data_IF_827220401843
#
_entry.id   IF_827220401843
#
_cell.length_a   1.000
_cell.length_b   1.000
_cell.length_c   1.000
_cell.angle_alpha   90.00
_cell.angle_beta   90.00
_cell.angle_gamma   90.00
#
_symmetry.space_group_name_H-M   'P 1'
#
loop_
_entity.id
_entity.type
_entity.pdbx_description
1 polymer ?
#
# COMPACT_ATOMS: atom_id res chain seq x y z
N UNK A 1 -29.91 10.92 70.09
CA UNK A 1 -29.02 11.89 71.02
C UNK A 1 -27.84 13.03 69.75
N UNK A 2 -28.12 14.22 69.95
CA UNK A 2 -27.86 14.94 69.07
C UNK A 2 -27.05 15.27 69.97
N UNK A 3 -25.63 15.12 69.02
CA UNK A 3 -24.25 16.03 70.06
C UNK A 3 -24.76 17.21 69.19
N UNK A 4 -24.10 18.16 70.11
CA UNK A 4 -23.57 19.89 69.79
C UNK A 4 -22.64 19.93 69.24
N UNK A 5 -21.67 19.15 69.56
CA UNK A 5 -20.30 19.17 68.38
C UNK A 5 -20.10 18.58 68.04
N UNK A 6 -21.02 17.15 67.06
CA UNK A 6 -20.79 16.83 65.53
C UNK A 6 -22.42 16.69 65.24
N UNK A 7 -22.63 17.07 64.23
CA UNK A 7 -23.53 17.21 63.42
C UNK A 7 -23.55 16.52 62.61
N UNK A 8 -24.39 15.18 62.66
CA UNK A 8 -24.28 13.65 62.13
C UNK A 8 -24.85 14.16 60.41
N UNK A 9 -25.86 15.29 60.38
CA UNK A 9 -26.65 15.39 59.56
C UNK A 9 -25.99 16.11 58.49
N UNK A 10 -25.04 17.17 59.06
CA UNK A 10 -24.49 17.62 57.99
C UNK A 10 -23.08 17.11 57.57
N UNK A 11 -22.33 16.11 58.05
CA UNK A 11 -21.30 15.21 58.06
C UNK A 11 -21.92 14.54 56.89
N UNK A 12 -23.03 13.57 56.48
CA UNK A 12 -23.83 13.17 55.50
C UNK A 12 -23.97 14.17 54.35
N UNK A 13 -24.43 14.73 54.64
CA UNK A 13 -24.63 15.89 53.76
C UNK A 13 -23.41 16.64 53.21
N UNK A 14 -22.24 16.70 53.38
CA UNK A 14 -21.15 16.98 53.23
C UNK A 14 -20.38 15.32 52.71
N UNK A 15 -20.84 14.61 53.14
CA UNK A 15 -20.22 13.50 52.19
C UNK A 15 -21.01 13.14 50.94
N UNK A 16 -22.08 13.45 50.71
CA UNK A 16 -22.87 13.18 49.44
C UNK A 16 -22.43 14.19 48.67
N UNK A 17 -22.48 15.58 48.91
CA UNK A 17 -21.85 16.87 48.30
C UNK A 17 -20.60 15.94 47.50
N UNK A 18 -19.76 15.81 48.72
CA UNK A 18 -18.10 14.91 47.87
C UNK A 18 -18.33 13.94 46.69
N UNK A 19 -19.24 12.95 46.81
CA UNK A 19 -19.53 11.99 46.10
C UNK A 19 -20.08 12.90 44.83
N UNK A 20 -21.03 13.70 44.67
CA UNK A 20 -21.16 14.26 43.66
C UNK A 20 -20.57 15.21 42.96
N UNK A 21 -19.71 15.94 43.64
CA UNK A 21 -18.43 16.66 42.81
C UNK A 21 -17.84 15.72 42.22
N UNK A 22 -17.01 14.48 42.83
CA UNK A 22 -16.37 13.46 42.34
C UNK A 22 -16.76 12.86 40.82
N UNK A 23 -18.03 12.64 40.96
CA UNK A 23 -18.88 12.44 39.82
C UNK A 23 -19.04 13.38 38.57
N UNK A 24 -19.21 14.40 38.83
CA UNK A 24 -19.37 15.22 38.25
C UNK A 24 -18.17 15.90 37.68
N UNK A 25 -17.15 15.74 38.13
CA UNK A 25 -15.25 15.97 37.72
C UNK A 25 -15.03 14.47 36.31
N UNK A 26 -15.48 13.46 37.36
CA UNK A 26 -15.74 12.44 36.28
C UNK A 26 -16.41 12.54 34.72
N UNK A 27 -17.84 12.70 35.03
CA UNK A 27 -18.52 13.33 33.68
C UNK A 27 -18.49 13.89 33.24
N UNK A 28 -17.74 15.51 33.62
CA UNK A 28 -16.61 16.20 32.90
C UNK A 28 -15.81 15.80 31.76
N UNK A 29 -14.73 15.01 32.08
CA UNK A 29 -13.59 14.84 32.14
C UNK A 29 -13.90 13.40 31.06
N UNK A 30 -15.37 12.88 31.12
CA UNK A 30 -15.51 12.01 29.81
C UNK A 30 -16.29 12.79 28.75
N UNK A 31 -17.06 13.79 29.45
CA UNK A 31 -17.56 14.64 28.06
C UNK A 31 -16.47 15.30 26.88
N UNK A 32 -15.59 15.97 27.92
CA UNK A 32 -13.98 16.36 27.53
C UNK A 32 -13.24 15.56 26.64
N UNK A 33 -13.36 14.60 26.92
CA UNK A 33 -12.36 13.68 25.69
C UNK A 33 -13.07 12.73 25.13
N UNK A 34 -14.57 12.44 24.74
CA UNK A 34 -15.10 11.66 24.49
C UNK A 34 -15.02 10.24 25.01
N UNK A 35 -14.60 9.86 26.01
CA UNK A 35 -14.55 8.50 26.25
C UNK A 35 -14.86 7.99 27.67
N UNK A 36 -15.53 7.11 28.01
CA UNK A 36 -15.88 6.35 29.26
C UNK A 36 -14.76 5.68 29.83
N UNK A 37 -14.07 5.33 29.15
CA UNK A 37 -12.94 4.64 29.40
C UNK A 37 -11.49 5.29 29.14
N UNK A 38 -11.14 6.36 30.01
CA UNK A 38 -9.96 7.15 29.02
C UNK A 38 -8.45 6.74 29.72
N UNK A 39 -8.81 5.77 31.06
CA UNK A 39 -7.58 5.46 31.66
C UNK A 39 -7.42 4.02 32.24
N UNK A 40 -6.46 3.62 32.18
CA UNK A 40 -6.51 1.93 32.81
C UNK A 40 -7.44 1.56 34.23
N UNK A 41 -7.67 3.33 34.76
CA UNK A 41 -8.51 3.30 35.74
C UNK A 41 -10.21 2.72 35.98
N UNK A 42 -10.10 3.13 34.67
CA UNK A 42 -11.52 3.34 34.45
C UNK A 42 -12.38 2.01 34.16
N UNK A 43 -11.17 0.95 33.53
CA UNK A 43 -11.53 -0.10 33.41
C UNK A 43 -10.42 -1.03 32.37
N UNK A 44 -9.57 -1.21 33.39
CA UNK A 44 -8.38 -1.63 32.75
C UNK A 44 -8.08 -3.30 31.86
N UNK A 45 -9.27 -3.89 31.43
CA UNK A 45 -9.84 -4.78 30.31
C UNK A 45 -9.94 -4.06 29.15
N UNK A 46 -10.87 -3.26 29.38
CA UNK A 46 -11.21 -2.42 27.69
C UNK A 46 -10.25 -1.29 27.30
N UNK A 47 -9.16 -0.67 28.25
CA UNK A 47 -8.40 0.21 28.15
C UNK A 47 -7.25 -0.81 27.29
N UNK A 48 -6.79 -1.83 27.93
CA UNK A 48 -5.51 -2.46 27.46
C UNK A 48 -5.88 -2.90 25.69
N UNK A 49 -7.34 -3.84 25.46
CA UNK A 49 -7.60 -4.00 24.40
C UNK A 49 -7.45 -2.93 23.35
N UNK A 50 -8.35 -1.40 23.67
CA UNK A 50 -8.81 -0.51 22.64
C UNK A 50 -7.35 -0.24 22.95
N UNK A 51 -5.98 -0.07 23.65
CA UNK A 51 -4.93 0.82 23.51
C UNK A 51 -4.22 -0.32 22.36
N UNK A 52 -4.55 -1.92 22.41
CA UNK A 52 -3.62 -2.61 21.63
C UNK A 52 -4.27 -2.41 20.00
N UNK A 53 -5.50 -2.36 20.21
CA UNK A 53 -6.34 -2.20 19.03
C UNK A 53 -5.88 -1.00 18.32
N UNK A 54 -5.49 0.15 18.88
CA UNK A 54 -5.21 1.46 18.26
C UNK A 54 -3.97 1.29 18.10
N UNK A 55 -3.11 0.68 18.28
CA UNK A 55 -1.58 0.36 17.90
C UNK A 55 -1.21 -0.58 16.82
N UNK A 56 -2.22 -1.48 16.79
CA UNK A 56 -2.03 -2.18 15.31
C UNK A 56 -3.08 -1.46 14.20
N UNK A 57 -4.50 -0.42 14.47
CA UNK A 57 -4.67 0.42 13.33
C UNK A 57 -3.47 1.27 12.85
N UNK A 58 -2.98 1.78 13.65
CA UNK A 58 -1.31 2.33 13.57
C UNK A 58 -0.81 1.56 12.77
N UNK A 59 -0.60 0.30 12.85
CA UNK A 59 0.95 -0.26 12.20
C UNK A 59 0.10 -0.92 10.84
N UNK A 60 -1.30 -0.87 10.77
CA UNK A 60 -1.88 -1.16 9.31
C UNK A 60 -2.05 0.27 8.38
N UNK A 61 -1.94 1.12 9.13
CA UNK A 61 -1.94 2.82 8.62
C UNK A 61 -0.89 2.92 7.65
N UNK A 62 0.33 2.41 8.26
CA UNK A 62 2.13 2.03 8.23
C UNK A 62 2.02 1.05 6.73
N UNK A 63 0.99 0.28 7.11
CA UNK A 63 1.08 -0.76 5.71
C UNK A 63 0.54 -0.77 4.27
N UNK A 64 -0.74 0.25 4.95
CA UNK A 64 -1.67 1.09 3.34
C UNK A 64 -0.12 2.04 2.99
N UNK A 65 0.38 2.94 3.60
CA UNK A 65 1.65 3.78 3.18
C UNK A 65 2.31 2.93 2.32
N UNK A 66 3.01 1.45 2.82
CA UNK A 66 3.77 0.65 2.15
C UNK A 66 3.44 0.41 0.84
N UNK A 67 1.69 -0.22 0.97
CA UNK A 67 1.24 -0.84 -0.32
C UNK A 67 1.51 0.53 -1.36
N UNK A 68 0.97 1.84 -0.73
CA UNK A 68 0.95 3.13 -1.84
C UNK A 68 2.30 2.80 -2.67
N UNK A 69 3.48 2.94 -1.80
CA UNK A 69 4.02 3.16 -2.22
C UNK A 69 4.89 2.05 -3.27
N UNK A 70 4.32 0.73 -2.65
CA UNK A 70 4.86 -1.00 -4.01
C UNK A 70 3.38 -0.63 -5.35
N UNK A 71 2.35 0.15 -4.94
CA UNK A 71 1.52 0.44 -6.29
C UNK A 71 2.05 1.51 -7.16
N UNK A 72 2.97 2.71 -6.71
CA UNK A 72 3.83 3.51 -7.52
C UNK A 72 4.79 3.06 -8.49
N UNK A 73 5.61 1.98 -7.57
CA UNK A 73 6.89 1.26 -8.33
C UNK A 73 6.33 0.35 -9.28
N UNK A 74 4.88 -0.90 -9.17
CA UNK A 74 4.51 -1.78 -10.09
C UNK A 74 3.74 -0.46 -11.32
N UNK A 75 2.97 0.51 -10.85
CA UNK A 75 2.63 1.50 -11.67
C UNK A 75 3.29 2.15 -12.95
N UNK A 76 4.33 2.58 -12.42
CA UNK A 76 5.87 2.47 -13.62
C UNK A 76 6.31 1.63 -14.09
N UNK A 77 6.51 0.71 -13.96
CA UNK A 77 7.00 -0.46 -14.73
C UNK A 77 5.84 -0.92 -15.66
N UNK A 78 4.70 -0.83 -15.37
CA UNK A 78 3.15 -1.06 -15.97
C UNK A 78 3.42 0.18 -17.56
N UNK A 79 3.58 1.34 -17.00
CA UNK A 79 3.53 2.42 -17.61
C UNK A 79 4.78 2.18 -18.97
N UNK A 80 6.13 1.67 -18.03
CA UNK A 80 7.18 2.00 -19.31
C UNK A 80 7.05 0.44 -20.28
N UNK A 81 6.61 -0.39 -19.17
CA UNK A 81 6.39 -1.83 -20.14
C UNK A 81 5.07 -1.93 -21.57
N UNK A 82 4.18 -1.09 -20.96
CA UNK A 82 3.10 -0.42 -22.36
C UNK A 82 3.65 0.07 -23.14
N UNK A 83 4.78 0.99 -22.90
CA UNK A 83 5.21 2.18 -23.65
C UNK A 83 6.20 1.12 -24.82
N UNK A 84 6.70 0.34 -24.01
CA UNK A 84 7.52 -0.71 -25.07
C UNK A 84 7.18 -1.54 -25.94
N UNK A 85 5.66 -1.34 -25.62
CA UNK A 85 4.88 -2.50 -26.23
C UNK A 85 4.76 -2.33 -27.54
N UNK A 86 4.10 -0.35 -27.68
CA UNK A 86 3.67 0.13 -28.42
C UNK A 86 4.96 0.23 -29.53
N UNK A 87 6.19 0.81 -29.30
CA UNK A 87 7.40 0.83 -29.92
C UNK A 87 7.98 -0.51 -30.46
N UNK A 88 7.76 -1.93 -29.60
CA UNK A 88 8.12 -3.06 -30.97
C UNK A 88 7.04 -3.30 -31.48
N UNK A 89 5.66 -3.11 -31.26
CA UNK A 89 5.02 -2.75 -32.36
C UNK A 89 4.76 -2.30 -33.91
N UNK A 90 5.34 -0.91 -33.34
CA UNK A 90 6.30 0.05 -34.53
C UNK A 90 7.08 -0.47 -35.03
N UNK A 91 8.31 -1.48 -34.25
CA UNK A 91 9.04 -2.07 -35.12
C UNK A 91 8.71 -3.16 -35.52
N UNK A 92 7.91 -4.22 -35.78
CA UNK A 92 7.11 -5.01 -36.29
C UNK A 92 6.44 -4.20 -37.63
N UNK A 93 5.79 -3.45 -37.76
CA UNK A 93 5.16 -2.53 -38.96
C UNK A 93 6.41 -2.42 -39.59
N UNK A 94 7.30 -1.48 -39.25
CA UNK A 94 8.86 -1.21 -40.15
C UNK A 94 9.36 -2.77 -40.88
N UNK A 95 9.47 -3.70 -39.87
CA UNK A 95 9.94 -5.25 -40.50
C UNK A 95 8.56 -5.16 -41.84
N UNK A 96 7.75 -5.54 -41.34
CA UNK A 96 6.37 -5.74 -42.79
C UNK A 96 6.69 -4.56 -43.56
N UNK A 97 6.82 -3.66 -43.76
CA UNK A 97 7.17 -2.48 -44.44
C UNK A 97 8.60 -2.78 -45.38
N UNK A 98 9.25 -3.69 -44.88
CA UNK A 98 10.83 -3.94 -45.40
C UNK A 98 10.81 -5.01 -46.45
N UNK A 99 9.07 -5.79 -46.24
CA UNK A 99 9.06 -7.01 -47.00
C UNK A 99 8.91 -6.45 -48.63
N UNK A 100 8.33 -5.35 -48.49
CA UNK A 100 7.77 -4.67 -49.90
C UNK A 100 8.83 -4.68 -50.72
N UNK A 101 8.82 -5.02 -52.11
CA UNK A 101 9.86 -5.54 -53.25
C UNK A 101 9.89 -3.72 -53.48
N UNK A 102 10.97 -2.93 -53.90
CA UNK A 102 11.69 -2.33 -54.28
C UNK A 102 11.50 -1.20 -53.01
N UNK A 103 11.19 -1.39 -51.43
CA UNK A 103 11.74 -0.34 -50.49
C UNK A 103 13.44 -0.55 -50.31
N UNK A 104 13.31 0.43 -50.12
CA UNK A 104 15.11 0.96 -49.27
C UNK A 104 14.98 0.22 -47.81
N UNK A 105 15.64 -1.02 -47.85
CA UNK A 105 15.55 -1.13 -46.61
C UNK A 105 16.78 -0.87 -45.54
N UNK A 106 17.81 -0.16 -46.10
CA UNK A 106 18.71 0.71 -45.23
C UNK A 106 17.89 2.00 -44.68
N UNK A 107 17.20 2.61 -45.39
CA UNK A 107 15.86 3.83 -44.64
C UNK A 107 15.42 3.12 -43.37
N UNK A 108 14.60 2.10 -43.93
CA UNK A 108 13.73 1.14 -42.48
C UNK A 108 15.00 1.06 -41.67
N UNK A 109 15.76 0.54 -41.39
CA UNK A 109 16.88 0.61 -40.83
C UNK A 109 17.20 1.72 -39.75
N UNK A 110 17.23 2.53 -40.20
CA UNK A 110 17.20 4.04 -39.64
C UNK A 110 16.58 3.94 -38.58
N UNK A 111 15.18 4.03 -39.39
CA UNK A 111 13.96 4.30 -38.32
C UNK A 111 13.94 3.45 -37.15
N UNK A 112 13.73 2.13 -37.36
CA UNK A 112 13.96 0.71 -36.58
C UNK A 112 15.10 1.49 -35.44
N UNK A 113 16.61 1.55 -35.52
CA UNK A 113 17.59 2.07 -34.73
C UNK A 113 16.90 3.38 -33.83
N UNK A 114 16.25 3.93 -34.28
CA UNK A 114 15.12 5.34 -33.31
C UNK A 114 14.64 5.17 -32.28
N UNK A 115 13.52 3.86 -32.86
CA UNK A 115 12.88 3.17 -32.54
C UNK A 115 13.72 2.55 -31.22
N UNK A 116 14.66 1.86 -31.85
CA UNK A 116 15.75 0.88 -30.42
C UNK A 116 15.96 1.71 -29.22
N UNK A 117 16.39 3.11 -29.97
CA UNK A 117 17.28 4.15 -28.91
C UNK A 117 16.07 4.50 -27.83
N UNK A 118 14.87 5.03 -28.86
CA UNK A 118 13.57 4.94 -27.60
C UNK A 118 13.20 3.56 -27.06
N UNK A 119 13.34 2.29 -27.13
CA UNK A 119 12.92 1.62 -26.02
C UNK A 119 14.20 1.24 -24.71
N UNK A 120 15.41 1.99 -25.26
CA UNK A 120 16.15 1.82 -24.30
C UNK A 120 15.94 3.13 -23.47
N UNK A 121 16.14 4.40 -23.64
CA UNK A 121 15.07 5.14 -22.90
C UNK A 121 14.31 5.62 -22.43
N UNK A 122 13.47 4.21 -22.71
CA UNK A 122 11.86 4.21 -21.85
C UNK A 122 12.47 3.26 -21.04
N UNK A 123 13.30 2.33 -21.29
CA UNK A 123 13.63 1.31 -19.98
C UNK A 123 14.30 1.81 -18.99
N UNK A 124 15.24 2.86 -19.07
CA UNK A 124 15.95 3.60 -18.21
C UNK A 124 15.52 4.50 -17.52
N UNK A 125 14.40 5.24 -17.98
CA UNK A 125 13.77 6.21 -17.41
C UNK A 125 12.57 5.48 -16.62
N UNK A 126 12.47 4.19 -16.95
CA UNK A 126 11.49 3.67 -15.61
C UNK A 126 11.87 3.29 -14.24
N UNK A 127 12.17 4.86 -13.96
CA UNK A 127 12.42 3.91 -12.38
C UNK A 127 11.74 4.81 -11.19
N UNK A 128 11.75 4.27 -10.49
CA UNK A 128 10.93 4.76 -8.85
C UNK A 128 11.97 4.89 -7.79
N UNK A 129 12.09 6.10 -6.92
CA UNK A 129 12.95 5.67 -5.88
C UNK A 129 14.29 5.20 -6.17
N UNK A 130 15.25 4.86 -6.92
CA UNK A 130 16.34 4.60 -7.64
C UNK A 130 16.14 2.85 -8.09
N UNK A 131 14.77 1.99 -8.21
CA UNK A 131 14.45 1.36 -8.26
C UNK A 131 14.08 1.13 -9.78
N UNK A 132 14.34 0.25 -10.84
CA UNK A 132 14.16 0.07 -12.11
C UNK A 132 13.80 -1.57 -12.13
N UNK A 133 12.32 -1.79 -12.85
CA UNK A 133 11.80 -3.06 -13.08
C UNK A 133 12.09 -3.66 -14.36
N UNK A 134 12.13 -2.70 -15.10
CA UNK A 134 12.55 -2.90 -16.83
C UNK A 134 13.77 -2.76 -17.35
N UNK A 135 15.05 -2.26 -16.55
CA UNK A 135 16.53 -2.29 -16.99
C UNK A 135 17.20 -2.49 -15.74
N UNK A 136 18.03 -3.94 -16.26
CA UNK A 136 19.31 -3.84 -15.20
C UNK A 136 20.78 -3.47 -15.62
N UNK A 137 21.28 -3.24 -15.04
CA UNK A 137 22.83 -2.62 -15.55
C UNK A 137 23.98 -3.58 -14.07
N UNK A 138 23.17 -4.04 -13.66
CA UNK A 138 23.95 -4.91 -12.61
C UNK A 138 24.13 -6.34 -12.89
N UNK A 139 25.26 -6.89 -12.42
CA UNK A 139 25.67 -8.58 -12.42
C UNK A 139 24.54 -9.61 -11.36
N UNK A 140 24.09 -8.62 -10.81
CA UNK A 140 22.82 -9.25 -9.86
C UNK A 140 21.25 -8.49 -10.65
N UNK A 141 20.56 -10.35 -11.24
CA UNK A 141 19.40 -10.38 -11.53
C UNK A 141 18.09 -9.61 -10.97
N UNK A 142 17.56 -8.93 -11.34
CA UNK A 142 16.66 -8.11 -10.02
C UNK A 142 15.31 -9.20 -9.49
N UNK A 143 15.37 -10.46 -9.85
CA UNK A 143 14.64 -10.95 -9.21
C UNK A 143 13.46 -10.89 -8.69
N UNK A 144 12.65 -11.54 -7.70
CA UNK A 144 11.55 -11.29 -6.66
C UNK A 144 11.60 -10.14 -6.20
N UNK A 145 10.75 -9.13 -6.47
CA UNK A 145 10.53 -8.00 -5.23
C UNK A 145 9.45 -8.27 -4.05
N UNK A 146 10.15 -7.91 -3.28
CA UNK A 146 8.99 -7.89 -1.94
C UNK A 146 7.65 -6.25 -1.57
N UNK A 147 7.14 -6.19 -1.22
CA UNK A 147 6.30 -5.64 -0.74
C UNK A 147 5.38 -5.86 0.14
N UNK A 148 5.44 -5.07 1.45
CA UNK A 148 4.76 -5.20 2.47
C UNK A 148 2.76 -5.15 1.90
N UNK A 149 2.10 -6.00 2.63
CA UNK A 149 0.63 -6.45 1.58
C UNK A 149 0.31 -6.56 3.19
N UNK A 150 0.70 -6.95 4.06
CA UNK A 150 -0.51 -7.06 5.33
C UNK A 150 -0.10 -7.27 6.61
N UNK A 151 -0.69 -6.92 8.00
CA UNK A 151 -0.31 -6.80 9.55
C UNK A 151 -1.02 -7.82 9.89
N UNK A 152 -0.69 -9.08 10.55
CA UNK A 152 -1.69 -9.84 11.66
C UNK A 152 -0.73 -9.32 12.72
N UNK A 153 -1.60 -9.76 14.10
CA UNK A 153 -1.17 -10.42 15.26
C UNK A 153 -2.30 -11.58 15.55
N UNK A 154 -1.08 -12.83 16.08
CA UNK A 154 -1.65 -14.08 16.22
C UNK A 154 -2.64 -13.94 17.59
N UNK A 155 -3.15 -14.94 18.18
CA UNK A 155 -3.87 -14.97 19.64
C UNK A 155 -2.74 -15.48 20.59
N UNK A 156 -1.89 -15.34 20.45
CA UNK A 156 -1.12 -15.61 21.20
C UNK A 156 0.21 -13.93 20.99
N UNK A 157 -0.13 -13.07 20.45
CA UNK A 157 0.43 -11.34 20.48
C UNK A 157 1.61 -11.64 19.52
N UNK A 158 1.97 -12.62 19.25
CA UNK A 158 2.76 -12.22 18.25
C UNK A 158 2.20 -12.01 17.36
N UNK A 159 3.52 -10.96 16.30
CA UNK A 159 2.64 -10.03 14.89
C UNK A 159 3.76 -10.35 13.96
N UNK A 160 2.90 -10.64 12.69
CA UNK A 160 3.91 -10.48 11.66
C UNK A 160 3.53 -10.01 10.68
N UNK A 161 4.27 -9.24 10.24
CA UNK A 161 3.86 -8.82 8.38
C UNK A 161 4.04 -9.69 7.04
N UNK A 162 3.15 -9.83 6.77
CA UNK A 162 3.10 -10.33 5.12
C UNK A 162 3.51 -9.57 4.15
N UNK A 163 3.98 -10.39 3.22
CA UNK A 163 4.66 -9.61 2.12
C UNK A 163 3.69 -10.60 0.63
N UNK A 164 3.55 -9.31 -0.41
CA UNK A 164 3.74 -9.27 -1.62
C UNK A 164 4.71 -9.65 -2.34
N UNK A 165 4.73 -10.55 -3.14
CA UNK A 165 6.35 -11.10 -3.90
C UNK A 165 5.65 -11.42 -4.95
N UNK A 166 6.57 -10.33 -6.21
CA UNK A 166 6.63 -9.84 -7.37
C UNK A 166 7.74 -10.60 -7.89
N UNK A 167 7.78 -11.74 -9.11
CA UNK A 167 9.07 -11.74 -9.85
C UNK A 167 9.15 -10.79 -11.15
N UNK A 168 9.51 -9.68 -10.59
CA UNK A 168 9.96 -8.87 -11.38
C UNK A 168 11.57 -9.00 -12.92
N UNK A 169 11.82 -10.55 -12.24
CA UNK A 169 12.74 -11.07 -13.60
C UNK A 169 11.99 -11.42 -14.78
N UNK A 170 10.70 -10.91 -14.99
CA UNK A 170 9.82 -11.72 -16.39
C UNK A 170 9.92 -9.96 -16.73
N UNK A 171 9.67 -8.98 -16.08
CA UNK A 171 9.39 -7.97 -16.74
C UNK A 171 10.73 -6.69 -17.06
N UNK A 172 12.08 -7.56 -17.05
CA UNK A 172 13.14 -6.54 -17.20
C UNK A 172 13.13 -6.87 -18.62
N UNK A 173 13.37 -5.61 -19.38
CA UNK A 173 12.89 -5.23 -20.77
C UNK A 173 14.50 -5.26 -21.57
N UNK A 174 15.74 -4.82 -20.60
CA UNK A 174 17.22 -4.89 -20.89
C UNK A 174 17.74 -5.60 -19.91
N UNK A 175 18.91 -6.18 -20.35
CA UNK A 175 19.93 -6.61 -19.24
C UNK A 175 20.95 -6.08 -19.82
N UNK A 176 22.04 -5.64 -19.49
CA UNK A 176 23.42 -4.70 -19.52
C UNK A 176 24.68 -5.84 -19.50
N UNK A 177 24.12 -6.99 -18.53
CA UNK A 177 25.39 -7.73 -18.08
C UNK A 177 25.01 -9.05 -18.41
N UNK A 178 23.62 -9.66 -18.63
CA UNK A 178 23.06 -10.43 -18.98
C UNK A 178 21.86 -10.70 -19.88
N UNK A 179 22.81 -10.51 -21.17
CA UNK A 179 21.52 -10.89 -22.22
C UNK A 179 20.42 -11.70 -21.95
N UNK A 180 20.29 -13.30 -21.29
CA UNK A 180 19.48 -13.77 -21.51
C UNK A 180 17.97 -13.57 -20.50
N UNK A 181 18.56 -12.18 -19.54
CA UNK A 181 17.39 -11.92 -18.72
C UNK A 181 16.91 -10.99 -18.98
N UNK A 182 17.02 -10.14 -19.57
CA UNK A 182 16.19 -9.13 -20.23
C UNK A 182 15.19 -9.36 -21.86
N UNK A 183 14.04 -9.25 -22.11
CA UNK A 183 13.46 -9.90 -22.79
C UNK A 183 13.85 -9.19 -24.60
N UNK A 184 14.26 -8.10 -24.44
CA UNK A 184 14.99 -7.46 -25.78
C UNK A 184 16.09 -7.77 -26.04
N UNK A 185 16.62 -7.70 -24.86
CA UNK A 185 18.53 -8.63 -24.77
C UNK A 185 18.23 -9.91 -25.15
N UNK A 186 17.68 -11.12 -24.72
CA UNK A 186 17.82 -12.52 -24.92
C UNK A 186 17.73 -12.78 -26.75
N UNK A 187 18.16 -14.05 -27.08
CA UNK A 187 17.84 -14.68 -28.06
C UNK A 187 17.23 -15.40 -28.27
N UNK A 188 15.70 -14.86 -29.29
CA UNK A 188 14.67 -15.92 -29.30
C UNK A 188 14.75 -16.40 -30.68
N UNK A 189 15.01 -17.98 -30.33
CA UNK A 189 14.54 -18.87 -31.23
C UNK A 189 13.34 -18.88 -32.29
N UNK A 190 13.31 -18.97 -33.47
CA UNK A 190 12.42 -18.94 -34.48
C UNK A 190 12.62 -19.59 -35.82
N UNK A 191 11.78 -20.77 -36.11
CA UNK A 191 11.70 -21.17 -37.37
C UNK A 191 11.61 -20.14 -38.52
N UNK A 192 12.66 -19.80 -39.54
CA UNK A 192 12.53 -19.33 -40.66
C UNK A 192 12.71 -20.10 -42.08
N UNK A 193 11.70 -19.84 -43.07
CA UNK A 193 12.16 -20.04 -44.74
C UNK A 193 13.66 -20.18 -44.96
N UNK A 194 14.40 -21.12 -45.25
CA UNK A 194 15.65 -21.16 -45.71
C UNK A 194 15.34 -21.90 -47.17
N UNK A 195 14.99 -21.04 -48.16
CA UNK A 195 14.86 -21.61 -49.92
C UNK A 195 13.78 -22.70 -49.59
N UNK A 196 13.98 -23.94 -49.60
CA UNK A 196 12.90 -24.98 -49.88
C UNK A 196 12.77 -25.76 -49.00
N UNK A 197 13.57 -25.36 -47.21
CA UNK A 197 13.46 -26.24 -45.86
C UNK A 197 13.29 -24.77 -45.00
N UNK A 198 12.90 -25.15 -43.93
CA UNK A 198 12.96 -24.35 -42.66
C UNK A 198 14.30 -24.46 -42.09
N UNK A 199 14.88 -23.63 -41.44
CA UNK A 199 15.96 -23.39 -40.49
C UNK A 199 15.34 -22.76 -39.18
N UNK A 200 16.35 -23.23 -38.23
CA UNK A 200 16.03 -22.10 -36.33
C UNK A 200 16.98 -21.13 -36.92
N UNK A 201 16.49 -19.64 -36.89
CA UNK A 201 17.39 -18.57 -36.65
C UNK A 201 17.17 -18.27 -34.80
N UNK A 202 18.04 -17.57 -34.55
CA UNK A 202 18.27 -16.73 -32.99
C UNK A 202 18.32 -15.43 -33.12
N UNK A 203 17.43 -14.39 -33.09
CA UNK A 203 17.02 -12.84 -32.99
C UNK A 203 17.08 -12.11 -31.39
N UNK A 204 17.75 -11.06 -31.37
CA UNK A 204 17.76 -10.35 -30.42
C UNK A 204 17.55 -9.02 -30.79
N UNK A 205 16.97 -7.97 -30.11
CA UNK A 205 16.12 -6.68 -30.70
C UNK A 205 17.49 -5.79 -30.78
N UNK A 206 18.07 -5.56 -29.02
CA UNK A 206 18.88 -4.38 -28.54
C UNK A 206 19.85 -5.86 -28.41
N UNK A 207 21.20 -5.07 -28.21
CA UNK A 207 23.05 -5.52 -27.78
C UNK A 207 22.90 -4.71 -26.44
N UNK A 208 23.28 -5.28 -26.04
CA UNK A 208 23.25 -4.34 -24.25
C UNK A 208 25.42 -4.16 -24.36
N UNK A 209 25.34 -2.74 -24.28
CA UNK A 209 27.01 -2.68 -23.87
C UNK A 209 27.21 -3.42 -23.16
N UNK A 210 28.47 -4.15 -23.23
CA UNK A 210 29.20 -4.95 -22.42
C UNK A 210 28.91 -6.60 -22.29
N UNK A 211 28.01 -6.64 -22.66
CA UNK A 211 27.55 -8.36 -22.62
C UNK A 211 28.58 -8.80 -24.06
N UNK A 212 28.81 -9.73 -24.39
CA UNK A 212 28.99 -10.66 -24.95
C UNK A 212 27.90 -11.05 -26.09
N UNK A 213 27.64 -10.49 -27.24
CA UNK A 213 26.33 -10.92 -27.66
C UNK A 213 26.66 -12.50 -27.80
N UNK A 214 25.29 -12.93 -26.91
CA UNK A 214 25.26 -14.30 -27.51
C UNK A 214 25.85 -14.89 -28.77
N UNK A 215 26.74 -15.76 -28.79
CA UNK A 215 27.62 -15.96 -30.10
C UNK A 215 26.68 -16.52 -30.80
N UNK A 216 25.46 -16.99 -30.69
CA UNK A 216 24.13 -17.97 -31.58
C UNK A 216 23.62 -16.84 -31.99
N UNK A 217 22.95 -15.54 -31.77
CA UNK A 217 22.18 -14.54 -31.96
C UNK A 217 22.29 -13.39 -33.20
N UNK A 218 21.82 -13.25 -33.84
CA UNK A 218 21.76 -12.10 -34.72
C UNK A 218 21.03 -10.98 -34.34
N UNK A 219 21.48 -9.70 -34.16
CA UNK A 219 20.51 -8.45 -33.81
C UNK A 219 19.42 -8.25 -35.21
N UNK A 220 18.48 -7.74 -35.28
CA UNK A 220 17.02 -7.52 -35.94
C UNK A 220 18.19 -6.30 -36.39
N UNK A 221 18.77 -6.47 -37.54
CA UNK A 221 19.02 -4.83 -38.49
C UNK A 221 18.70 -5.21 -39.65
N UNK A 222 18.27 -4.87 -40.83
CA UNK A 222 18.24 -4.37 -41.89
C UNK A 222 19.51 -3.49 -42.86
N UNK A 223 20.24 -4.81 -43.72
CA UNK A 223 20.84 -4.56 -44.94
C UNK A 223 20.63 -4.50 -46.12
N UNK A 224 20.78 -3.98 -47.50
CA UNK A 224 20.93 -3.74 -48.61
C UNK A 224 20.93 -5.24 -48.80
N UNK A 225 22.01 -6.54 -47.84
CA UNK A 225 21.40 -7.72 -49.06
C UNK A 225 20.49 -8.88 -47.58
N UNK A 226 19.93 -8.52 -46.70
CA UNK A 226 19.25 -8.75 -45.84
C UNK A 226 18.00 -9.74 -46.81
N UNK A 227 17.73 -10.83 -46.51
CA UNK A 227 16.74 -11.92 -47.61
C UNK A 227 15.71 -11.56 -46.93
N UNK A 228 14.78 -11.77 -47.39
CA UNK A 228 13.18 -11.93 -47.35
C UNK A 228 12.85 -13.08 -46.15
N UNK A 229 13.83 -14.36 -46.43
CA UNK A 229 13.43 -15.28 -45.44
C UNK A 229 13.99 -14.80 -44.22
N UNK A 230 15.27 -14.18 -43.98
CA UNK A 230 15.94 -13.56 -42.71
C UNK A 230 14.54 -12.57 -41.93
N UNK A 231 14.15 -11.30 -42.92
CA UNK A 231 12.97 -10.61 -42.43
C UNK A 231 11.69 -11.33 -41.99
N UNK A 232 11.19 -12.31 -42.33
CA UNK A 232 10.59 -13.28 -42.10
C UNK A 232 10.40 -13.80 -40.46
N UNK A 233 11.81 -14.38 -40.38
CA UNK A 233 12.45 -14.88 -39.43
C UNK A 233 12.39 -13.73 -37.94
N UNK A 234 13.08 -12.75 -38.36
CA UNK A 234 12.75 -11.29 -37.78
C UNK A 234 11.58 -10.46 -37.14
N UNK A 235 10.27 -10.72 -38.06
CA UNK A 235 8.78 -10.80 -38.00
C UNK A 235 8.69 -11.63 -36.50
N UNK A 236 8.62 -13.08 -36.86
CA UNK A 236 8.37 -13.60 -35.88
C UNK A 236 9.15 -13.86 -34.78
N UNK A 237 10.00 -13.10 -34.64
CA UNK A 237 11.22 -13.16 -33.35
C UNK A 237 10.72 -11.88 -32.51
N UNK A 238 10.08 -10.28 -33.58
CA UNK A 238 9.47 -9.13 -32.97
C UNK A 238 8.04 -9.88 -32.04
N UNK A 239 7.13 -10.86 -33.01
CA UNK A 239 5.52 -11.40 -32.72
C UNK A 239 6.14 -12.38 -30.78
N UNK A 240 7.09 -12.86 -31.25
CA UNK A 240 7.30 -13.88 -30.07
C UNK A 240 7.87 -12.85 -28.46
N UNK A 241 8.73 -11.62 -28.96
CA UNK A 241 8.35 -10.72 -28.45
C UNK A 241 7.47 -9.77 -27.67
N UNK A 242 6.88 -9.22 -28.63
CA UNK A 242 5.92 -8.91 -28.51
C UNK A 242 4.50 -9.45 -27.55
N UNK A 243 4.53 -10.38 -27.59
CA UNK A 243 4.09 -11.93 -26.59
C UNK A 243 4.37 -11.94 -25.03
N UNK A 244 5.88 -11.96 -25.33
CA UNK A 244 6.48 -12.03 -23.77
C UNK A 244 5.61 -11.27 -23.19
N UNK A 245 6.12 -9.86 -24.09
CA UNK A 245 6.04 -8.35 -23.63
C UNK A 245 4.10 -8.18 -22.70
N UNK A 246 3.38 -8.88 -23.49
CA UNK A 246 2.00 -8.65 -22.98
C UNK A 246 1.64 -9.76 -21.84
N UNK A 247 2.17 -10.26 -21.70
CA UNK A 247 2.09 -12.02 -20.25
C UNK A 247 2.77 -10.87 -19.43
N UNK A 248 3.91 -10.18 -19.48
CA UNK A 248 4.55 -9.51 -18.60
C UNK A 248 3.71 -8.01 -18.04
N UNK A 249 3.24 -7.70 -18.90
CA UNK A 249 2.15 -6.31 -18.58
C UNK A 249 0.94 -6.84 -18.08
N UNK A 250 0.71 -8.48 -18.63
CA UNK A 250 -1.01 -9.00 -17.96
C UNK A 250 -0.44 -9.39 -16.37
N UNK A 251 0.73 -9.75 -16.20
CA UNK A 251 1.00 -10.07 -14.67
C UNK A 251 1.02 -8.71 -13.91
N UNK A 252 1.73 -7.90 -14.50
CA UNK A 252 2.23 -6.60 -14.17
C UNK A 252 0.53 -5.89 -13.21
N UNK A 253 0.08 -5.94 -14.72
CA UNK A 253 -1.31 -5.10 -13.93
C UNK A 253 -2.68 -5.93 -13.11
N UNK A 254 -2.03 -7.47 -13.09
CA UNK A 254 -2.97 -8.43 -12.08
C UNK A 254 -2.31 -8.30 -10.87
N UNK A 255 -0.38 -7.59 -10.76
CA UNK A 255 -0.08 -7.44 -9.24
C UNK A 255 -0.83 -6.26 -9.10
N UNK A 256 -1.20 -5.45 -9.45
CA UNK A 256 -1.21 -4.06 -9.76
C UNK A 256 -2.94 -3.79 -8.83
N UNK A 257 -3.69 -4.71 -9.57
CA UNK A 257 -5.25 -5.11 -9.03
C UNK A 257 -4.64 -6.00 -7.35
N UNK A 258 -4.22 -6.51 -7.66
CA UNK A 258 -4.33 -7.16 -6.51
C UNK A 258 -3.89 -6.68 -4.91
N UNK A 259 -2.64 -5.45 -5.35
CA UNK A 259 -2.43 -3.90 -4.40
C UNK A 259 -3.40 -3.44 -4.02
N UNK A 260 -4.64 -2.79 -4.84
CA UNK A 260 -5.64 -1.96 -4.86
C UNK A 260 -6.56 -2.76 -3.96
N UNK A 261 -6.98 -4.12 -4.30
CA UNK A 261 -7.78 -4.83 -3.42
C UNK A 261 -7.42 -5.24 -2.24
N UNK A 262 -6.08 -5.31 -1.93
CA UNK A 262 -5.28 -5.33 -0.32
C UNK A 262 -5.28 -3.87 0.12
N UNK A 263 -5.27 -2.44 -0.61
CA UNK A 263 -5.57 -1.03 -0.18
C UNK A 263 -7.07 -1.13 0.27
N UNK A 264 -7.69 -1.37 -0.11
CA UNK A 264 -9.36 -1.68 -0.31
C UNK A 264 -9.85 -2.31 0.98
N UNK A 265 -9.23 -3.68 0.90
CA UNK A 265 -9.41 -4.59 2.21
C UNK A 265 -8.58 -3.95 3.55
N UNK A 266 -7.53 -2.94 3.57
CA UNK A 266 -6.60 -2.72 4.82
C UNK A 266 -7.42 -1.23 5.29
N UNK A 267 -8.12 -0.16 4.53
CA UNK A 267 -8.84 0.59 4.76
C UNK A 267 -10.40 0.26 5.32
N UNK A 268 -10.55 -0.78 4.94
CA UNK A 268 -12.29 -1.21 5.46
C UNK A 268 -11.91 -1.97 6.65
N UNK A 269 -10.92 -2.44 7.62
CA UNK A 269 -10.01 -3.48 8.47
C UNK A 269 -9.61 -2.20 9.66
N UNK A 270 -9.10 -1.08 9.58
CA UNK A 270 -8.73 0.07 9.59
C UNK A 270 -10.32 0.17 10.31
N UNK A 271 -11.33 0.92 9.56
CA UNK A 271 -12.44 1.23 9.72
C UNK A 271 -13.46 0.68 11.01
N UNK A 272 -13.24 -1.17 10.66
CA UNK A 272 -14.08 -2.00 11.61
C UNK A 272 -13.65 -2.07 12.75
N UNK A 273 -12.12 -1.70 13.03
CA UNK A 273 -11.30 -2.12 13.85
C UNK A 273 -11.75 -0.32 14.92
N UNK A 274 -11.54 0.69 14.51
CA UNK A 274 -12.36 2.29 14.63
C UNK A 274 -13.22 1.75 15.39
N UNK A 275 -14.24 1.29 14.45
CA UNK A 275 -15.77 1.29 15.19
C UNK A 275 -15.79 0.11 16.41
N UNK A 276 -15.27 -0.72 16.93
CA UNK A 276 -14.83 -1.61 17.43
C UNK A 276 -14.07 -1.10 18.81
N UNK A 277 -13.10 -0.53 18.43
CA UNK A 277 -12.89 0.55 19.32
C UNK A 277 -13.39 1.53 20.35
N UNK A 278 -14.46 2.27 19.55
CA UNK A 278 -15.08 3.05 20.22
C UNK A 278 -16.67 2.59 20.83
N UNK A 279 -17.09 1.54 20.26
CA UNK A 279 -18.01 0.63 20.88
C UNK A 279 -17.37 0.46 22.60
N UNK A 280 -16.01 0.17 22.81
CA UNK A 280 -15.41 -0.08 23.81
C UNK A 280 -14.94 0.91 25.04
N UNK A 281 -14.76 2.45 24.28
CA UNK A 281 -14.30 2.84 25.16
C UNK A 281 -14.91 4.69 24.75
N UNK A 282 -15.46 4.48 23.79
CA UNK A 282 -16.43 6.17 23.51
C UNK A 282 -17.29 5.99 24.56
N UNK A 283 -17.22 7.76 24.93
CA UNK A 283 -18.93 7.71 25.40
C UNK A 283 -19.91 8.41 24.84
N UNK A 284 -21.48 7.79 25.58
CA UNK A 284 -22.22 8.38 25.11
C UNK A 284 -22.65 9.98 25.25
N UNK A 285 -22.34 10.86 24.28
CA UNK A 285 -22.55 12.04 24.82
C UNK A 285 -23.72 12.89 25.39
N UNK A 286 -24.89 12.17 24.90
CA UNK A 286 -26.24 12.09 25.31
C UNK A 286 -26.85 12.22 26.59
N UNK A 287 -25.81 10.92 26.81
CA UNK A 287 -26.20 10.36 28.27
C UNK A 287 -25.09 11.20 29.52
N UNK A 288 -24.08 11.50 29.07
CA UNK A 288 -23.19 12.09 29.54
C UNK A 288 -23.79 13.47 29.87
N UNK A 289 -24.02 13.95 28.70
CA UNK A 289 -24.46 15.89 28.54
C UNK A 289 -25.84 15.52 29.72
N UNK A 290 -26.60 14.59 30.17
CA UNK A 290 -28.07 14.47 30.71
C UNK A 290 -27.70 14.15 32.24
N UNK A 291 -26.44 13.23 32.29
CA UNK A 291 -26.11 13.18 33.73
C UNK A 291 -25.34 14.37 34.26
N UNK A 292 -24.68 15.33 33.56
CA UNK A 292 -24.18 16.21 33.79
C UNK A 292 -24.89 17.47 34.54
N UNK A 293 -26.07 17.62 33.92
CA UNK A 293 -27.47 17.61 34.35
C UNK A 293 -28.48 17.89 35.48
N UNK A 294 -28.33 16.55 35.16
CA UNK A 294 -28.56 15.80 36.72
C UNK A 294 -27.41 15.81 38.03
N UNK A 295 -26.86 15.78 37.88
CA UNK A 295 -24.98 16.35 39.07
C UNK A 295 -25.41 17.90 39.31
N UNK A 296 -25.37 18.40 38.43
CA UNK A 296 -25.45 19.87 38.59
C UNK A 296 -26.47 20.26 39.70
N UNK A 297 -27.84 19.65 39.38
CA UNK A 297 -28.93 19.71 39.85
C UNK A 297 -28.78 18.95 41.58
N UNK A 298 -28.16 17.81 41.60
CA UNK A 298 -28.07 17.60 42.84
C UNK A 298 -27.01 18.11 43.32
N UNK A 299 -26.00 18.85 43.27
CA UNK A 299 -25.31 19.48 43.96
C UNK A 299 -25.94 20.52 44.52
N UNK A 300 -26.92 21.41 43.92
CA UNK A 300 -27.70 22.95 44.02
C UNK A 300 -28.55 22.42 45.74
N UNK A 301 -29.35 20.66 45.14
CA UNK A 301 -30.33 20.51 46.06
C UNK A 301 -29.52 19.99 47.39
N UNK A 302 -28.31 19.71 47.48
CA UNK A 302 -27.06 19.07 48.57
C UNK A 302 -26.87 20.71 49.01
N UNK A 303 -26.61 21.40 48.71
CA UNK A 303 -26.17 22.88 48.72
C UNK A 303 -27.02 23.57 49.83
N UNK A 304 -27.93 23.10 49.28
CA UNK A 304 -29.74 23.90 50.20
C UNK A 304 -29.96 22.12 51.19
N UNK A 305 -29.47 21.09 51.14
CA UNK A 305 -29.63 20.28 52.31
C UNK A 305 -28.75 20.50 53.18
N UNK A 306 -27.51 20.82 52.96
CA UNK A 306 -25.98 21.43 54.71
C UNK A 306 -26.84 22.55 54.91
N UNK A 307 -27.30 23.31 54.10
CA UNK A 307 -27.74 24.89 54.61
C UNK A 307 -28.62 25.13 55.50
N UNK A 308 -29.72 23.74 55.86
CA UNK A 308 -31.00 23.21 56.61
C UNK A 308 -30.10 22.30 57.55
N UNK A 309 -29.48 21.70 57.53
CA UNK A 309 -29.38 20.68 58.25
C UNK A 309 -28.40 21.45 59.42
N UNK A 310 -27.65 22.70 58.99
CA UNK A 310 -26.68 23.66 59.74
C UNK A 310 -27.73 24.31 60.67
N UNK A 311 -28.64 25.06 60.23
CA UNK A 311 -29.75 25.88 60.38
C UNK A 311 -30.38 24.93 62.07
N UNK A 312 -30.99 23.88 62.03
CA UNK A 312 -31.81 23.32 62.51
C UNK A 312 -30.75 23.20 63.88
N UNK A 313 -29.03 22.91 63.71
CA UNK A 313 -28.06 22.76 64.89
C UNK A 313 -27.68 24.34 65.57
N UNK A 314 -28.29 25.48 64.90
CA UNK A 314 -28.00 26.53 65.06
C UNK A 314 -29.24 26.86 65.91
N UNK A 315 -30.69 26.54 65.51
CA UNK A 315 -32.06 26.62 66.20
C UNK A 315 -31.92 25.67 67.86
N UNK A 316 -31.44 24.61 67.91
CA UNK A 316 -31.13 24.01 68.95
C UNK A 316 -30.46 24.52 69.93
N UNK A 317 -28.91 25.41 69.65
CA UNK A 317 -28.11 26.08 70.30
C UNK A 317 -28.81 27.38 70.88
N UNK A 318 -29.97 27.90 69.93
CA UNK A 318 -30.63 28.88 70.36
C UNK A 318 -31.73 28.91 71.79
N UNK A 319 -31.94 27.65 71.79
CA UNK A 319 -33.03 27.15 72.96
C UNK A 319 -32.10 26.87 74.28
N UNK A 320 -30.45 27.17 73.77
CA UNK A 320 -29.86 26.88 75.63
C UNK A 320 -29.28 28.24 75.92
N UNK A 321 -29.56 29.05 74.90
CA UNK A 321 -29.35 30.47 75.42
C UNK A 321 -30.01 31.08 75.99
#
# INVERSE_FOLDING_TARGET
MTSILTNSSAMAALSTLRSISSDMETTQGRISSGLKVGNASDNSAYWSIATTMRSDNKALSTVQDALGLGAAKTDTAYTGLNAAIDVVSEIKAKLVAAREPGVDKTKINKEITELKNQLVSTATSASFSGENWLYNDTTTAVGTKEMVGSFTRSASGTVSVGVLSFDASTSVLIDTKTAANGQLTKGIAVTQPSGTTTTTATYNLIVAAGTTASTTSTTIELTSTTTDDNIEGMISAVDKMLTNLTDSAATLGATNKRISMQDDFMADLMDVIDKGVGRLVDADMNEESTRLKALQTQQQLGIQALSIANSDSQNILSLFR
#
